data_IF_765849434777
#
_entry.id   IF_765849434777
#
_cell.length_a   1.000
_cell.length_b   1.000
_cell.length_c   1.000
_cell.angle_alpha   90.00
_cell.angle_beta   90.00
_cell.angle_gamma   90.00
#
_symmetry.space_group_name_H-M   'P 1'
#
loop_
_entity.id
_entity.type
_entity.pdbx_description
1 polymer ?
#
# COMPACT_ATOMS: atom_id res chain seq x y z
N UNK A 1 16.22 -3.70 7.70
CA UNK A 1 15.00 -4.44 7.32
C UNK A 1 14.46 -3.57 6.20
N UNK A 2 13.70 -4.46 5.36
CA UNK A 2 13.36 -3.98 4.34
C UNK A 2 12.22 -2.54 4.31
N UNK A 3 12.39 -1.69 3.56
CA UNK A 3 11.06 -0.71 3.48
C UNK A 3 10.48 -0.29 2.37
N UNK A 4 9.03 -0.21 2.67
CA UNK A 4 8.07 -0.02 1.47
C UNK A 4 8.44 1.20 1.54
N UNK A 5 7.74 2.33 0.41
CA UNK A 5 7.72 3.27 -0.08
C UNK A 5 7.54 3.75 -1.22
N UNK A 6 6.55 4.61 -1.51
CA UNK A 6 5.45 4.72 -2.53
C UNK A 6 5.88 6.17 -3.33
N UNK A 7 7.00 6.82 -2.29
CA UNK A 7 7.30 8.19 -2.88
C UNK A 7 5.97 8.98 -3.35
N UNK A 8 6.43 10.28 -3.59
CA UNK A 8 5.06 10.77 -4.04
C UNK A 8 3.89 10.67 -4.72
N UNK A 9 2.48 10.60 -4.34
CA UNK A 9 2.06 10.12 -5.41
C UNK A 9 0.34 10.77 -4.91
N UNK A 10 -0.68 10.94 -5.96
CA UNK A 10 -1.92 11.71 -5.79
C UNK A 10 -2.66 10.53 -4.63
N UNK A 11 -3.36 11.11 -3.89
CA UNK A 11 -4.24 10.74 -2.77
C UNK A 11 -5.00 9.72 -3.93
N UNK A 12 -5.89 9.95 -5.00
CA UNK A 12 -6.78 9.30 -5.87
C UNK A 12 -5.85 7.61 -6.26
N UNK A 13 -4.38 7.82 -6.68
CA UNK A 13 -3.92 7.04 -6.92
C UNK A 13 -2.96 5.91 -5.99
N UNK A 14 -3.27 6.25 -4.76
CA UNK A 14 -2.02 5.27 -3.53
C UNK A 14 -2.18 3.85 -3.85
N UNK A 15 -3.28 3.81 -3.81
CA UNK A 15 -3.45 1.87 -3.34
C UNK A 15 -2.82 1.09 -5.10
N UNK A 16 -3.22 2.15 -6.46
CA UNK A 16 -2.58 0.69 -7.23
C UNK A 16 -0.87 1.51 -7.16
N UNK A 17 -0.53 2.66 -7.05
CA UNK A 17 1.16 3.20 -6.61
C UNK A 17 1.52 2.05 -5.20
N UNK A 18 1.33 1.23 -4.02
CA UNK A 18 1.64 1.09 -3.06
C UNK A 18 0.92 -0.77 -3.62
N UNK A 19 0.36 -1.11 -4.39
CA UNK A 19 0.21 -2.73 -5.05
C UNK A 19 1.61 -2.74 -6.18
N UNK A 20 2.15 -1.85 -7.13
CA UNK A 20 2.66 -2.22 -7.66
C UNK A 20 4.29 -1.69 -6.96
N UNK A 21 4.25 -1.48 -6.23
CA UNK A 21 5.69 -0.90 -5.59
C UNK A 21 5.79 -2.51 -4.58
N UNK A 22 4.90 -2.88 -4.14
CA UNK A 22 4.88 -3.99 -3.21
C UNK A 22 5.51 -5.41 -3.83
N UNK A 23 5.11 -5.27 -4.95
CA UNK A 23 5.27 -6.16 -6.22
C UNK A 23 6.40 -6.36 -7.03
N UNK A 24 6.54 -5.10 -7.15
CA UNK A 24 8.41 -5.05 -7.64
C UNK A 24 9.13 -5.39 -6.15
N UNK A 25 9.24 -4.91 -5.35
CA UNK A 25 10.06 -5.44 -4.28
C UNK A 25 9.66 -6.42 -4.03
N UNK A 26 9.02 -7.40 -3.73
CA UNK A 26 9.11 -9.05 -3.33
C UNK A 26 8.82 -10.00 -4.82
N UNK A 27 9.28 -9.23 -6.33
CA UNK A 27 9.86 -9.75 -6.97
C UNK A 27 9.96 -11.53 -7.19
N UNK A 28 11.44 -11.07 -6.39
CA UNK A 28 12.85 -12.07 -6.41
C UNK A 28 11.92 -13.33 -5.48
N UNK A 29 11.48 -13.26 -4.40
CA UNK A 29 10.48 -14.15 -3.80
C UNK A 29 9.38 -14.25 -4.23
N UNK A 30 8.87 -13.55 -5.20
CA UNK A 30 7.46 -14.49 -6.06
C UNK A 30 8.20 -15.77 -6.59
N UNK A 31 9.49 -15.28 -7.62
CA UNK A 31 10.27 -16.20 -8.82
C UNK A 31 10.83 -17.40 -7.62
N UNK A 32 10.90 -16.95 -7.03
CA UNK A 32 11.70 -18.36 -6.11
C UNK A 32 10.86 -19.23 -5.18
N UNK A 33 9.77 -18.64 -5.52
CA UNK A 33 8.50 -19.19 -4.90
C UNK A 33 8.44 -19.32 -3.25
N UNK A 34 8.51 -18.44 -2.98
CA UNK A 34 8.52 -18.30 -1.03
C UNK A 34 7.65 -17.81 -1.03
N UNK A 35 6.48 -16.86 -2.11
CA UNK A 35 5.69 -16.21 -1.78
C UNK A 35 4.78 -16.28 -2.68
N UNK A 36 3.33 -16.31 -2.99
CA UNK A 36 2.52 -16.41 -4.14
C UNK A 36 1.95 -15.20 -4.71
N UNK A 37 1.31 -14.69 -5.63
CA UNK A 37 0.73 -13.72 -6.06
C UNK A 37 -0.37 -13.38 -5.49
N UNK A 38 -1.19 -14.30 -5.21
CA UNK A 38 -2.51 -14.12 -4.46
C UNK A 38 -2.10 -13.63 -3.28
N UNK A 39 -1.20 -14.01 -2.10
CA UNK A 39 -0.29 -13.67 -1.01
C UNK A 39 -0.17 -12.06 -0.60
N UNK A 40 0.77 -11.79 -1.79
CA UNK A 40 1.20 -10.44 -2.24
C UNK A 40 0.02 -9.45 -2.21
N UNK A 41 -1.03 -9.92 -3.07
CA UNK A 41 -2.23 -8.91 -3.58
C UNK A 41 -3.12 -8.96 -2.33
N UNK A 42 -3.38 -9.99 -1.13
CA UNK A 42 -3.64 -9.97 -0.47
C UNK A 42 -3.40 -9.14 0.98
N UNK A 43 -2.21 -9.04 0.87
CA UNK A 43 -2.06 -8.41 1.97
C UNK A 43 -1.51 -6.39 1.39
N UNK A 44 -1.61 -6.55 0.17
CA UNK A 44 -1.96 -5.33 0.00
C UNK A 44 -2.83 -4.54 -0.39
N UNK A 45 -3.97 -5.54 -0.20
CA UNK A 45 -5.19 -5.10 -0.12
C UNK A 45 -5.63 -4.81 1.34
N UNK A 46 -5.25 -5.44 2.19
CA UNK A 46 -5.10 -5.22 3.37
C UNK A 46 -4.49 -3.80 3.98
N UNK A 47 -3.40 -3.83 3.91
CA UNK A 47 -2.77 -2.99 3.67
C UNK A 47 -3.45 -1.27 3.29
N UNK A 48 -3.76 -1.44 1.52
CA UNK A 48 -4.40 -0.32 1.23
C UNK A 48 -5.67 -0.08 1.88
N UNK A 49 -6.76 -1.03 2.87
CA UNK A 49 -7.49 -0.44 3.69
C UNK A 49 -7.16 -0.29 4.53
N UNK A 50 -6.22 0.16 5.41
CA UNK A 50 -5.99 0.29 6.48
C UNK A 50 -5.80 1.84 6.55
N UNK A 51 -4.65 1.75 5.34
CA UNK A 51 -4.78 3.17 4.62
C UNK A 51 -5.76 4.24 4.39
N UNK A 52 -6.88 3.63 3.87
CA UNK A 52 -7.88 4.06 3.33
C UNK A 52 -8.26 4.95 4.34
N UNK A 53 -8.56 3.79 6.08
CA UNK A 53 -9.31 4.45 7.07
C UNK A 53 -8.54 5.43 8.04
N UNK A 54 -7.24 5.58 7.45
CA UNK A 54 -6.55 6.51 7.98
C UNK A 54 -6.45 7.92 7.45
N UNK A 55 -6.47 7.84 5.97
CA UNK A 55 -6.61 8.95 5.17
C UNK A 55 -7.78 9.67 5.45
N UNK A 56 -9.27 9.00 5.25
CA UNK A 56 -10.04 9.65 6.02
C UNK A 56 -10.42 10.32 7.03
N UNK A 57 -9.92 9.20 8.11
CA UNK A 57 -9.48 10.19 9.39
C UNK A 57 -9.07 11.19 9.51
N UNK A 58 -7.45 11.41 8.93
CA UNK A 58 -7.01 12.33 9.16
C UNK A 58 -7.46 13.28 8.04
N UNK A 59 -8.00 12.76 7.38
CA UNK A 59 -8.73 14.61 6.39
C UNK A 59 -9.60 15.52 7.07
N UNK A 60 -10.87 14.34 8.30
CA UNK A 60 -12.05 14.57 9.05
C UNK A 60 -11.26 15.37 10.02
N UNK A 61 -10.04 15.22 10.33
CA UNK A 61 -9.90 16.08 12.00
C UNK A 61 -8.81 17.28 11.25
N UNK A 62 -8.72 17.24 9.82
CA UNK A 62 -7.76 18.77 9.46
C UNK A 62 -9.52 19.34 9.30
N UNK A 63 -10.35 18.94 8.79
CA UNK A 63 -11.58 19.21 8.53
C UNK A 63 -12.78 19.86 10.00
N UNK A 64 -12.18 19.76 10.76
CA UNK A 64 -12.81 20.06 12.48
C UNK A 64 -11.60 20.54 13.06
N UNK A 65 -10.42 21.16 12.35
CA UNK A 65 -9.32 21.96 12.98
C UNK A 65 -9.47 23.45 12.22
N UNK A 66 -10.08 23.14 11.12
CA UNK A 66 -10.34 24.65 10.26
C UNK A 66 -11.72 25.13 10.48
#
# INVERSE_FOLDING_TARGET
MPQLSTGLVIAGAYADKLRRVLFAQLRDKIKAGELTNQLVAQKAGELNRLLFKWTVSINWVISVLN
#
